data_IF_095112214731
#
_entry.id   IF_095112214731
#
_cell.length_a   1.000
_cell.length_b   1.000
_cell.length_c   1.000
_cell.angle_alpha   90.00
_cell.angle_beta   90.00
_cell.angle_gamma   90.00
#
_symmetry.space_group_name_H-M   'P 1'
#
loop_
_entity.id
_entity.type
_entity.pdbx_description
1 polymer ?
#
# COMPACT_ATOMS: atom_id res chain seq x y z
N UNK A 1 -69.11 -8.92 -28.09
CA UNK A 1 -67.35 -9.16 -29.22
C UNK A 1 -66.36 -8.26 -27.96
N UNK A 2 -66.70 -6.86 -27.80
CA UNK A 2 -65.97 -6.12 -26.90
C UNK A 2 -65.05 -6.79 -25.64
N UNK A 3 -66.00 -7.54 -24.78
CA UNK A 3 -65.78 -8.39 -23.35
C UNK A 3 -64.85 -9.76 -23.81
N UNK A 4 -64.74 -10.32 -25.21
CA UNK A 4 -64.18 -11.71 -25.53
C UNK A 4 -62.95 -10.68 -25.95
N UNK A 5 -62.66 -10.09 -26.81
CA UNK A 5 -61.35 -8.76 -26.86
C UNK A 5 -60.31 -8.46 -25.20
N UNK A 6 -61.37 -7.89 -24.67
CA UNK A 6 -60.54 -7.96 -23.32
C UNK A 6 -59.87 -9.24 -22.43
N UNK A 7 -60.35 -10.14 -22.85
CA UNK A 7 -59.95 -12.00 -22.31
C UNK A 7 -59.05 -12.10 -23.20
N UNK A 8 -59.17 -12.13 -24.52
CA UNK A 8 -58.00 -12.74 -25.25
C UNK A 8 -56.54 -11.72 -25.66
N UNK A 9 -56.87 -10.49 -24.96
CA UNK A 9 -55.66 -9.58 -24.69
C UNK A 9 -54.77 -9.89 -23.23
N UNK A 10 -55.85 -9.55 -22.17
CA UNK A 10 -55.17 -10.38 -20.95
C UNK A 10 -54.70 -12.25 -21.07
N UNK A 11 -54.94 -12.98 -22.03
CA UNK A 11 -54.02 -14.38 -22.21
C UNK A 11 -53.22 -14.17 -23.26
N UNK A 12 -53.39 -13.45 -24.03
CA UNK A 12 -51.60 -12.93 -24.55
C UNK A 12 -50.80 -12.50 -23.87
N UNK A 13 -50.57 -11.45 -23.20
CA UNK A 13 -50.03 -10.90 -21.86
C UNK A 13 -49.61 -11.78 -21.24
N UNK A 14 -50.67 -12.61 -20.53
CA UNK A 14 -50.14 -13.79 -19.51
C UNK A 14 -49.35 -14.88 -20.61
N UNK A 15 -49.77 -15.08 -21.67
CA UNK A 15 -49.20 -16.12 -22.40
C UNK A 15 -47.27 -15.67 -23.13
N UNK A 16 -47.31 -13.98 -23.05
CA UNK A 16 -46.07 -13.26 -23.43
C UNK A 16 -45.21 -13.25 -22.16
N UNK A 17 -45.96 -12.85 -20.56
CA UNK A 17 -45.48 -13.27 -19.56
C UNK A 17 -44.66 -15.01 -19.44
N UNK A 18 -45.63 -15.70 -19.56
CA UNK A 18 -44.65 -16.93 -19.56
C UNK A 18 -43.88 -17.52 -20.21
N UNK A 19 -43.79 -17.56 -21.66
CA UNK A 19 -42.86 -17.42 -22.74
C UNK A 19 -41.58 -16.27 -22.27
N UNK A 20 -42.04 -15.10 -21.55
CA UNK A 20 -40.68 -14.71 -21.29
C UNK A 20 -39.92 -15.45 -20.05
N UNK A 21 -40.64 -15.84 -19.10
CA UNK A 21 -40.23 -16.76 -17.70
C UNK A 21 -39.82 -17.68 -18.22
N UNK A 22 -40.57 -18.83 -18.75
CA UNK A 22 -39.70 -19.64 -19.53
C UNK A 22 -38.37 -19.85 -20.41
N UNK A 23 -38.08 -19.09 -21.10
CA UNK A 23 -37.06 -18.76 -22.06
C UNK A 23 -35.57 -17.56 -20.89
N UNK A 24 -36.12 -17.27 -19.43
CA UNK A 24 -35.06 -15.90 -18.84
C UNK A 24 -33.85 -17.22 -18.64
N UNK A 25 -33.10 -16.94 -19.37
CA UNK A 25 -31.47 -17.76 -18.96
C UNK A 25 -31.06 -17.27 -18.04
N UNK A 26 -31.67 -16.17 -17.27
CA UNK A 26 -31.05 -15.81 -15.76
C UNK A 26 -31.21 -16.97 -15.24
N UNK A 27 -32.47 -17.70 -15.40
CA UNK A 27 -32.58 -19.08 -13.95
C UNK A 27 -31.65 -19.96 -14.20
N UNK A 28 -31.35 -19.95 -15.27
CA UNK A 28 -30.05 -21.47 -15.69
C UNK A 28 -28.93 -21.13 -15.06
N UNK A 29 -28.58 -20.00 -15.07
CA UNK A 29 -27.54 -19.07 -13.96
C UNK A 29 -27.55 -19.23 -12.84
N UNK A 30 -28.48 -19.06 -12.43
CA UNK A 30 -29.18 -19.21 -10.46
C UNK A 30 -29.26 -20.88 -10.47
N UNK A 31 -29.73 -21.88 -11.20
CA UNK A 31 -28.86 -23.30 -10.73
C UNK A 31 -27.76 -23.63 -10.75
N UNK A 32 -27.19 -22.94 -11.94
CA UNK A 32 -25.44 -23.30 -11.72
C UNK A 32 -24.50 -22.74 -10.46
N UNK A 33 -25.00 -21.43 -10.23
CA UNK A 33 -24.75 -20.87 -9.12
C UNK A 33 -25.16 -21.18 -7.97
N UNK A 34 -26.33 -22.20 -7.55
CA UNK A 34 -26.95 -23.02 -6.40
C UNK A 34 -25.78 -24.36 -6.61
N UNK A 35 -25.66 -25.30 -7.34
CA UNK A 35 -24.75 -26.01 -7.46
C UNK A 35 -23.76 -25.70 -6.51
N UNK A 36 -22.71 -24.91 -7.31
CA UNK A 36 -21.55 -24.03 -7.15
C UNK A 36 -21.69 -23.75 -5.77
N UNK A 37 -22.45 -22.99 -4.91
CA UNK A 37 -22.80 -22.80 -3.72
C UNK A 37 -22.78 -24.06 -2.91
N UNK A 38 -23.37 -24.91 -2.95
CA UNK A 38 -23.34 -26.29 -2.28
C UNK A 38 -21.89 -26.73 -2.11
N UNK A 39 -21.42 -26.67 -3.23
CA UNK A 39 -19.93 -27.13 -3.73
C UNK A 39 -18.66 -26.50 -2.54
N UNK A 40 -19.43 -25.50 -2.14
CA UNK A 40 -18.55 -24.53 -1.67
C UNK A 40 -17.52 -23.86 -1.95
N UNK A 41 -17.69 -23.52 -3.97
CA UNK A 41 -17.34 -23.09 -4.90
C UNK A 41 -17.56 -21.24 -5.03
N UNK A 42 -17.72 -20.78 -3.44
CA UNK A 42 -18.84 -19.49 -3.77
C UNK A 42 -18.26 -17.89 -4.64
N UNK A 43 -16.79 -18.37 -4.73
CA UNK A 43 -16.28 -16.96 -5.71
C UNK A 43 -17.02 -17.46 -7.07
N UNK A 44 -17.24 -18.75 -7.52
CA UNK A 44 -17.73 -19.07 -9.53
C UNK A 44 -19.19 -18.70 -8.89
N UNK A 45 -19.53 -19.51 -7.71
CA UNK A 45 -21.34 -19.12 -7.54
C UNK A 45 -21.51 -17.48 -8.06
N UNK A 46 -20.79 -16.69 -7.14
CA UNK A 46 -21.25 -15.68 -7.29
C UNK A 46 -21.25 -14.77 -8.88
N UNK A 47 -19.97 -15.19 -9.24
CA UNK A 47 -19.67 -14.79 -10.73
C UNK A 47 -21.02 -15.30 -11.57
N UNK A 48 -21.78 -16.41 -11.25
CA UNK A 48 -22.93 -16.99 -12.09
C UNK A 48 -24.49 -15.97 -11.75
N UNK A 49 -24.19 -16.08 -10.70
CA UNK A 49 -25.29 -14.76 -10.31
C UNK A 49 -25.19 -13.30 -10.62
N UNK A 50 -23.61 -13.09 -11.23
CA UNK A 50 -23.64 -11.54 -11.99
C UNK A 50 -24.03 -11.46 -12.92
N UNK A 51 -23.44 -12.58 -13.66
CA UNK A 51 -23.97 -13.24 -15.05
C UNK A 51 -25.53 -13.11 -15.33
N UNK A 52 -26.03 -14.13 -14.44
CA UNK A 52 -28.01 -13.80 -14.24
C UNK A 52 -28.58 -13.02 -14.03
N UNK A 53 -27.83 -11.72 -13.49
CA UNK A 53 -28.51 -10.74 -12.96
C UNK A 53 -28.31 -9.67 -14.29
N UNK A 54 -26.96 -9.69 -14.41
CA UNK A 54 -27.29 -8.79 -15.85
C UNK A 54 -28.12 -8.74 -17.22
N UNK A 55 -28.72 -10.58 -16.96
CA UNK A 55 -29.36 -10.76 -17.74
C UNK A 55 -30.94 -10.44 -17.09
N UNK A 56 -31.18 -10.30 -16.23
CA UNK A 56 -32.69 -10.43 -15.37
C UNK A 56 -31.95 -9.49 -13.97
N UNK A 57 -32.48 -8.28 -14.46
CA UNK A 57 -32.08 -7.69 -12.83
C UNK A 57 -32.85 -8.01 -11.35
N UNK A 58 -34.23 -8.40 -11.91
CA UNK A 58 -35.25 -8.45 -10.99
C UNK A 58 -35.43 -9.83 -10.57
N UNK A 59 -34.97 -10.76 -10.53
CA UNK A 59 -34.85 -12.40 -10.26
C UNK A 59 -34.60 -11.98 -9.07
N UNK A 60 -35.64 -12.53 -8.21
CA UNK A 60 -35.79 -12.47 -6.92
C UNK A 60 -34.79 -14.14 -6.49
N UNK A 61 -34.66 -14.96 -7.10
CA UNK A 61 -33.84 -15.93 -6.33
C UNK A 61 -32.32 -15.74 -6.52
N UNK A 62 -32.34 -14.66 -7.89
CA UNK A 62 -30.62 -14.23 -7.70
C UNK A 62 -29.90 -13.16 -6.72
N UNK A 63 -30.88 -12.44 -6.87
CA UNK A 63 -30.96 -11.15 -5.88
C UNK A 63 -31.05 -12.14 -4.01
N UNK A 64 -31.61 -12.80 -4.06
CA UNK A 64 -31.81 -13.67 -2.44
C UNK A 64 -30.50 -14.42 -2.25
N UNK A 65 -30.05 -15.26 -2.89
CA UNK A 65 -28.80 -15.88 -3.22
C UNK A 65 -27.31 -15.25 -3.26
N UNK A 66 -27.34 -14.28 -4.12
CA UNK A 66 -26.09 -13.29 -4.19
C UNK A 66 -26.28 -12.51 -2.29
N UNK A 67 -27.13 -11.84 -2.06
CA UNK A 67 -27.22 -11.48 -0.98
C UNK A 67 -26.37 -12.21 0.59
N UNK A 68 -26.39 -13.69 0.30
CA UNK A 68 -25.93 -14.83 1.34
C UNK A 68 -24.20 -14.79 0.97
N UNK A 69 -23.94 -14.42 -0.47
CA UNK A 69 -22.93 -14.90 -1.15
C UNK A 69 -21.94 -13.75 -0.88
N UNK A 70 -22.64 -12.57 -0.98
CA UNK A 70 -21.75 -11.00 -0.85
C UNK A 70 -20.63 -10.96 0.31
N UNK A 71 -21.56 -11.47 1.67
CA UNK A 71 -20.60 -11.36 2.44
C UNK A 71 -18.94 -12.39 2.92
N UNK A 72 -19.25 -13.69 1.97
CA UNK A 72 -18.57 -14.50 2.01
C UNK A 72 -17.84 -14.00 0.82
N UNK A 73 -17.58 -13.83 -0.17
CA UNK A 73 -16.96 -13.38 -1.31
C UNK A 73 -15.66 -11.98 -0.81
N UNK A 74 -16.78 -11.23 -0.12
CA UNK A 74 -16.29 -9.69 0.09
C UNK A 74 -15.37 -9.55 0.79
N UNK A 75 -15.89 -10.21 2.24
CA UNK A 75 -15.18 -10.38 3.31
C UNK A 75 -13.66 -11.20 2.80
N UNK A 76 -13.53 -12.41 1.91
CA UNK A 76 -12.28 -12.88 1.18
C UNK A 76 -11.52 -12.03 0.68
N UNK A 77 -12.10 -10.92 -0.26
CA UNK A 77 -11.36 -10.11 -0.93
C UNK A 77 -10.91 -9.03 0.42
N UNK A 78 -11.68 -8.62 1.05
CA UNK A 78 -11.01 -7.46 2.35
C UNK A 78 -9.82 -8.31 2.97
N UNK A 79 -10.02 -9.55 3.77
CA UNK A 79 -8.96 -10.17 4.30
C UNK A 79 -7.65 -10.44 3.73
N UNK A 80 -7.85 -10.99 1.84
CA UNK A 80 -6.41 -10.64 0.79
C UNK A 80 -6.26 -9.57 0.89
N UNK A 81 -7.29 -8.45 1.09
CA UNK A 81 -6.06 -6.91 0.47
C UNK A 81 -5.70 -6.46 1.60
N UNK A 82 -6.25 -6.65 2.94
CA UNK A 82 -5.62 -6.73 4.44
C UNK A 82 -4.31 -7.09 4.68
N UNK A 83 -4.03 -8.09 4.12
CA UNK A 83 -3.13 -9.32 4.59
C UNK A 83 -2.18 -8.48 3.54
N UNK A 84 -2.17 -8.40 2.27
CA UNK A 84 -0.99 -7.76 1.31
C UNK A 84 -0.30 -6.20 2.35
N UNK A 85 -1.45 -5.57 2.76
CA UNK A 85 -1.34 -4.24 3.24
C UNK A 85 -0.69 -4.11 4.45
N UNK A 86 -0.73 -5.23 5.26
CA UNK A 86 0.00 -5.22 6.77
C UNK A 86 1.39 -5.67 5.89
N UNK A 87 1.73 -6.89 5.06
CA UNK A 87 2.50 -7.03 4.90
C UNK A 87 3.65 -6.10 4.39
N UNK A 88 3.05 -5.04 3.40
CA UNK A 88 3.82 -4.02 2.85
C UNK A 88 4.04 -3.23 4.19
N UNK A 89 2.99 -2.89 4.80
CA UNK A 89 3.68 -1.70 6.13
C UNK A 89 5.05 -2.33 7.06
N UNK A 90 4.55 -3.51 7.29
CA UNK A 90 6.01 -3.92 8.26
C UNK A 90 7.10 -3.79 7.43
N UNK A 91 7.23 -4.22 6.36
CA UNK A 91 8.34 -3.47 5.18
C UNK A 91 8.82 -2.11 5.13
N UNK A 92 7.44 -1.01 5.04
CA UNK A 92 7.55 0.27 5.17
C UNK A 92 8.34 0.62 6.51
N UNK A 93 8.03 0.37 7.59
CA UNK A 93 8.38 0.36 8.86
C UNK A 93 10.01 0.04 9.25
N UNK A 94 9.93 -1.12 8.38
CA UNK A 94 11.41 -2.01 8.65
C UNK A 94 12.05 -0.69 8.03
N UNK A 95 11.29 -0.43 6.67
CA UNK A 95 12.63 0.72 6.13
C UNK A 95 12.81 1.99 6.48
N UNK A 96 12.03 2.15 7.96
CA UNK A 96 12.29 3.64 8.63
C UNK A 96 10.80 4.78 8.12
N UNK A 97 10.22 4.18 6.96
CA UNK A 97 8.65 5.07 6.80
C UNK A 97 7.46 4.82 7.77
N UNK A 98 7.83 5.53 9.16
CA UNK A 98 6.92 4.86 9.78
C UNK A 98 5.52 5.54 9.92
N UNK A 99 5.79 7.05 8.84
CA UNK A 99 4.27 7.29 8.89
C UNK A 99 3.52 6.52 7.65
N UNK A 100 4.08 6.26 6.46
CA UNK A 100 3.54 5.43 5.58
C UNK A 100 3.31 4.20 5.82
N UNK A 101 3.63 3.47 6.79
CA UNK A 101 3.52 2.07 7.94
C UNK A 101 2.50 2.49 8.57
N UNK A 102 2.19 3.28 9.25
CA UNK A 102 1.01 3.70 10.27
C UNK A 102 -0.18 3.55 9.29
N UNK A 103 -0.51 4.38 8.18
CA UNK A 103 -1.67 4.55 7.02
C UNK A 103 -1.67 3.09 6.51
N UNK A 104 -0.83 2.23 5.78
CA UNK A 104 -0.80 0.71 5.73
C UNK A 104 -1.61 -0.14 6.30
N UNK A 105 -1.19 0.33 7.80
CA UNK A 105 -1.33 -1.14 9.27
C UNK A 105 -2.90 -0.46 9.15
N UNK A 106 -3.44 0.81 9.41
CA UNK A 106 -4.45 1.49 9.43
C UNK A 106 -5.73 0.71 8.44
N UNK A 107 -5.35 1.00 7.11
CA UNK A 107 -6.12 0.22 6.08
C UNK A 107 -5.98 -1.47 5.86
N UNK A 108 -5.12 -1.75 6.29
CA UNK A 108 -5.15 -2.84 6.50
C UNK A 108 -6.38 -3.43 8.04
N UNK A 109 -6.01 -2.78 8.99
CA UNK A 109 -6.94 -3.11 10.14
C UNK A 109 -8.59 -2.74 9.68
N UNK A 110 -8.73 -1.73 9.17
CA UNK A 110 -10.56 -1.65 8.55
C UNK A 110 -10.81 -2.20 7.81
N UNK A 111 -9.88 -3.03 6.64
CA UNK A 111 -10.38 -3.98 5.86
C UNK A 111 -10.98 -5.45 6.25
N UNK A 112 -9.79 -5.39 7.49
CA UNK A 112 -9.91 -6.86 8.19
C UNK A 112 -11.27 -6.62 8.87
N UNK A 113 -11.12 -5.70 9.73
CA UNK A 113 -12.63 -5.17 10.73
C UNK A 113 -14.02 -5.49 9.49
N UNK A 114 -13.88 -5.04 8.66
CA UNK A 114 -15.08 -5.32 7.65
C UNK A 114 -15.29 -6.41 7.21
N UNK A 115 -14.63 -7.47 7.73
CA UNK A 115 -14.44 -9.09 7.29
C UNK A 115 -15.99 -9.36 7.74
N UNK A 116 -17.22 -9.96 7.61
CA UNK A 116 -18.36 -10.08 7.73
C UNK A 116 -18.17 -11.28 8.91
N UNK A 117 -19.15 -11.29 9.94
CA UNK A 117 -19.18 -12.49 10.80
C UNK A 117 -19.69 -14.25 9.86
N UNK A 118 -20.36 -14.00 8.77
CA UNK A 118 -20.84 -15.12 7.65
C UNK A 118 -19.38 -15.18 6.90
N UNK A 119 -18.61 -14.26 6.72
CA UNK A 119 -17.16 -14.59 6.24
C UNK A 119 -16.98 -16.02 6.65
N UNK A 120 -16.31 -17.15 5.32
CA UNK A 120 -15.44 -18.34 6.35
C UNK A 120 -13.76 -17.70 6.85
N UNK A 121 -12.87 -16.51 6.18
CA UNK A 121 -11.71 -15.89 6.40
C UNK A 121 -12.32 -15.27 8.17
N UNK A 122 -13.30 -15.48 8.79
CA UNK A 122 -13.41 -14.07 9.83
C UNK A 122 -12.49 -14.33 10.88
N UNK A 123 -12.13 -15.92 11.30
CA UNK A 123 -11.15 -16.10 12.20
C UNK A 123 -9.66 -15.92 12.05
N UNK A 124 -9.53 -15.50 10.97
CA UNK A 124 -7.74 -15.14 10.40
C UNK A 124 -8.32 -13.45 9.99
N UNK A 125 -9.53 -12.95 9.69
CA UNK A 125 -9.21 -11.56 9.94
C UNK A 125 -9.67 -11.20 11.24
N UNK A 126 -10.04 -11.69 11.89
CA UNK A 126 -9.64 -11.28 13.76
C UNK A 126 -8.15 -11.73 14.06
N UNK A 127 -7.42 -12.59 13.89
CA UNK A 127 -6.19 -13.01 14.25
C UNK A 127 -5.31 -11.80 13.70
N UNK A 128 -5.21 -11.57 12.10
CA UNK A 128 -4.89 -10.50 11.22
C UNK A 128 -5.02 -8.82 12.60
N UNK A 129 -6.39 -8.77 12.68
CA UNK A 129 -6.55 -7.47 13.72
C UNK A 129 -5.45 -7.56 14.67
N UNK A 130 -5.49 -8.81 15.78
CA UNK A 130 -4.74 -8.96 16.31
C UNK A 130 -3.29 -9.02 16.46
N UNK A 131 -2.75 -9.36 15.20
CA UNK A 131 -1.44 -9.23 14.81
C UNK A 131 -1.02 -7.68 15.11
N UNK A 132 -1.81 -7.06 13.68
CA UNK A 132 -1.56 -5.38 13.85
C UNK A 132 -1.70 -4.76 14.85
N UNK A 133 -2.26 -4.95 16.03
CA UNK A 133 -2.40 -4.43 17.11
C UNK A 133 -1.22 -4.23 17.91
N UNK A 134 -0.36 -5.68 17.88
CA UNK A 134 0.39 -5.85 18.60
C UNK A 134 1.59 -5.23 17.70
N UNK A 135 1.56 -5.46 16.59
CA UNK A 135 3.11 -5.60 15.89
C UNK A 135 3.24 -3.54 15.38
N UNK A 136 2.07 -2.84 15.11
CA UNK A 136 2.22 -1.73 15.14
C UNK A 136 2.59 -0.87 16.57
N UNK A 137 2.31 -1.30 17.50
CA UNK A 137 3.48 -0.27 18.66
C UNK A 137 4.77 -1.13 18.53
N UNK A 138 5.31 -2.38 18.51
CA UNK A 138 6.52 -2.95 18.72
C UNK A 138 7.44 -2.74 17.38
N UNK A 139 6.79 -2.09 16.16
CA UNK A 139 7.56 -1.86 15.10
C UNK A 139 7.87 -0.67 14.94
N UNK A 140 7.01 0.29 15.09
CA UNK A 140 7.45 1.47 15.35
C UNK A 140 8.05 2.39 16.26
N UNK A 141 8.06 1.74 17.04
CA UNK A 141 8.78 1.98 17.99
C UNK A 141 10.66 1.71 18.12
N UNK A 142 10.72 0.60 17.52
CA UNK A 142 12.00 -0.11 16.71
C UNK A 142 12.60 0.67 15.66
N UNK A 143 11.50 1.39 14.73
CA UNK A 143 12.10 1.73 13.38
C UNK A 143 13.18 2.60 13.54
N UNK A 144 13.21 3.79 14.40
CA UNK A 144 13.84 4.43 14.38
C UNK A 144 15.80 3.69 14.66
N UNK A 145 15.73 2.74 15.61
CA UNK A 145 16.61 1.69 16.06
C UNK A 145 17.25 0.79 14.79
N UNK A 146 16.28 0.51 14.17
CA UNK A 146 16.83 -0.23 12.94
C UNK A 146 17.38 0.30 11.95
N UNK A 147 16.84 1.02 11.33
CA UNK A 147 17.19 2.60 10.82
C UNK A 147 18.96 2.93 11.30
N UNK A 148 19.30 3.23 12.18
CA UNK A 148 20.19 3.94 12.58
C UNK A 148 21.40 2.55 12.56
N UNK A 149 20.88 1.23 12.92
CA UNK A 149 21.41 0.38 12.92
C UNK A 149 22.33 0.03 11.06
N UNK A 150 21.27 0.23 10.38
CA UNK A 150 21.09 -0.02 8.69
C UNK A 150 22.44 0.96 8.60
N UNK A 151 22.13 2.45 9.09
CA UNK A 151 23.11 3.22 8.44
C UNK A 151 24.48 3.25 8.80
N UNK A 152 24.42 2.79 10.30
CA UNK A 152 26.12 2.29 10.99
C UNK A 152 26.58 1.17 9.91
N UNK A 153 25.72 0.37 9.43
CA UNK A 153 26.11 -0.70 8.52
C UNK A 153 26.78 -0.55 7.03
N UNK A 154 25.92 0.14 6.41
CA UNK A 154 26.43 1.11 5.25
C UNK A 154 27.65 2.01 5.30
N UNK A 155 27.86 2.81 6.40
CA UNK A 155 28.90 3.72 6.43
C UNK A 155 30.00 2.28 6.71
N UNK A 156 29.89 1.46 7.36
CA UNK A 156 31.15 0.36 7.74
C UNK A 156 31.49 -0.20 5.91
N UNK A 157 30.45 -0.92 5.53
CA UNK A 157 30.87 -1.14 3.69
C UNK A 157 31.38 0.34 3.02
N UNK A 158 31.30 1.44 3.65
CA UNK A 158 31.96 2.52 2.15
C UNK A 158 30.75 3.21 1.40
N UNK A 159 29.29 2.41 1.72
CA UNK A 159 28.05 3.26 0.96
C UNK A 159 27.73 4.31 1.34
N UNK A 160 28.39 5.28 1.88
CA UNK A 160 27.99 6.58 2.58
C UNK A 160 26.87 7.25 2.22
N UNK A 161 26.30 6.45 1.22
CA UNK A 161 25.51 7.49 0.13
C UNK A 161 24.00 6.56 1.09
N UNK A 162 24.08 5.70 1.19
CA UNK A 162 22.96 4.55 1.23
C UNK A 162 22.79 4.83 3.25
N UNK A 163 24.21 5.43 3.62
CA UNK A 163 24.23 5.20 4.69
C UNK A 163 23.21 6.56 5.26
N UNK A 164 23.85 7.47 4.96
CA UNK A 164 23.10 8.74 5.17
C UNK A 164 21.28 8.87 4.56
N UNK A 165 20.98 8.31 3.61
CA UNK A 165 19.85 8.12 3.21
C UNK A 165 18.64 6.97 4.19
N UNK A 166 19.20 5.97 4.72
CA UNK A 166 18.98 5.42 6.73
C UNK A 166 18.28 6.28 6.93
N UNK A 167 19.37 7.12 7.80
CA UNK A 167 19.10 8.69 8.45
C UNK A 167 18.33 9.02 8.64
N UNK A 168 17.90 9.87 6.70
CA UNK A 168 17.13 10.45 6.09
C UNK A 168 15.93 10.08 6.90
N UNK A 169 15.74 8.76 6.54
CA UNK A 169 14.49 8.33 6.37
C UNK A 169 13.92 7.95 7.53
N UNK A 170 14.61 8.50 9.04
CA UNK A 170 14.03 8.09 10.56
C UNK A 170 12.98 9.41 10.40
N UNK A 171 11.65 9.45 11.16
CA UNK A 171 11.03 10.79 10.98
C UNK A 171 11.13 11.60 12.15
N UNK A 172 11.89 10.90 13.37
CA UNK A 172 12.26 11.59 14.73
C UNK A 172 13.84 11.60 15.00
N UNK A 173 14.25 12.35 14.58
CA UNK A 173 15.79 12.63 14.79
C UNK A 173 16.12 13.41 16.34
N UNK A 174 16.48 12.32 16.75
CA UNK A 174 17.43 13.00 18.12
C UNK A 174 18.59 13.37 18.03
N UNK A 175 19.70 13.43 18.67
CA UNK A 175 20.67 14.41 18.45
C UNK A 175 21.93 13.44 18.13
N UNK A 176 21.85 11.81 18.55
CA UNK A 176 22.42 11.10 18.16
C UNK A 176 22.78 10.61 16.25
N UNK A 177 21.26 10.77 15.78
CA UNK A 177 21.14 10.32 14.48
C UNK A 177 21.51 11.96 14.03
N UNK A 178 20.84 13.05 14.13
CA UNK A 178 21.38 14.46 13.82
C UNK A 178 23.15 14.46 13.57
N UNK A 179 24.13 14.25 14.81
CA UNK A 179 25.37 13.94 14.57
C UNK A 179 25.97 12.96 13.46
N UNK A 180 25.35 11.92 13.76
CA UNK A 180 25.98 10.84 12.78
C UNK A 180 25.61 11.17 11.36
N UNK A 181 24.23 12.24 10.93
CA UNK A 181 24.44 12.79 9.41
C UNK A 181 24.79 13.74 9.04
N UNK A 182 25.42 14.66 10.13
CA UNK A 182 26.25 15.13 9.93
C UNK A 182 27.74 15.31 9.54
N UNK A 183 28.08 14.07 10.31
CA UNK A 183 29.23 13.32 9.98
C UNK A 183 29.76 12.62 8.79
N UNK A 184 28.17 12.38 8.46
CA UNK A 184 28.21 11.41 7.15
C UNK A 184 28.38 12.08 5.86
N UNK A 185 27.33 13.38 6.10
CA UNK A 185 27.11 14.26 4.89
C UNK A 185 28.99 15.21 4.66
N UNK A 186 29.37 15.17 6.29
CA UNK A 186 30.60 16.19 5.69
C UNK A 186 32.04 14.97 5.23
N UNK A 187 31.70 13.66 5.44
CA UNK A 187 32.66 12.60 4.59
C UNK A 187 32.43 12.62 3.42
N UNK A 188 31.18 12.79 2.72
CA UNK A 188 30.70 12.63 1.29
C UNK A 188 31.06 14.14 0.75
N UNK A 189 31.13 15.05 1.60
CA UNK A 189 31.05 16.60 0.72
C UNK A 189 32.88 16.20 0.51
N UNK A 190 33.45 15.97 1.88
CA UNK A 190 35.17 15.56 1.12
C UNK A 190 35.37 14.51 -0.13
N UNK A 191 35.00 13.42 0.10
CA UNK A 191 34.69 12.63 -1.18
C UNK A 191 34.46 13.20 -2.52
N UNK A 192 33.77 14.28 -2.24
CA UNK A 192 33.01 14.59 -3.50
C UNK A 192 34.23 15.70 -4.10
N UNK A 193 34.58 16.52 -3.41
CA UNK A 193 35.66 17.58 -3.21
C UNK A 193 36.90 16.84 -3.82
N UNK A 194 37.72 15.94 -2.78
CA UNK A 194 38.75 15.02 -3.50
C UNK A 194 38.94 14.79 -4.89
N UNK A 195 37.31 14.96 -5.76
CA UNK A 195 37.57 14.19 -6.74
C UNK A 195 38.44 15.29 -8.05
N UNK A 196 38.05 16.01 -7.32
CA UNK A 196 38.41 17.55 -8.90
C UNK A 196 39.30 18.61 -8.05
N UNK A 197 40.01 18.26 -6.84
CA UNK A 197 40.67 19.16 -6.00
C UNK A 197 41.77 19.50 -7.03
N UNK A 198 42.47 20.47 -6.97
CA UNK A 198 43.50 20.78 -7.45
C UNK A 198 43.24 20.83 -9.09
N UNK A 199 41.94 20.59 -9.82
CA UNK A 199 41.78 21.12 -11.15
C UNK A 199 41.52 22.64 -11.19
N UNK A 200 41.93 23.39 -12.31
CA UNK A 200 41.46 25.06 -12.90
C UNK A 200 39.98 24.79 -13.25
N UNK A 201 39.95 24.11 -14.06
CA UNK A 201 38.50 24.00 -14.19
C UNK A 201 37.32 23.07 -13.74
N UNK A 202 36.84 23.29 -12.95
CA UNK A 202 35.97 21.59 -12.72
C UNK A 202 34.55 22.14 -13.68
N UNK A 203 33.50 20.90 -13.47
CA UNK A 203 31.96 21.40 -14.62
C UNK A 203 31.26 21.52 -12.91
N UNK A 204 30.47 22.34 -13.31
CA UNK A 204 29.38 22.99 -12.00
C UNK A 204 28.53 22.05 -11.55
N UNK A 205 28.53 20.87 -12.36
CA UNK A 205 27.14 20.36 -11.54
C UNK A 205 28.45 18.94 -10.20
N UNK A 206 29.63 19.29 -10.21
CA UNK A 206 30.11 18.63 -9.42
C UNK A 206 30.27 19.97 -8.16
N UNK A 207 30.45 20.72 -8.73
CA UNK A 207 30.85 21.83 -7.46
C UNK A 207 29.59 22.01 -6.82
N UNK A 208 28.43 22.01 -7.24
CA UNK A 208 26.99 21.59 -7.03
C UNK A 208 26.58 20.72 -5.75
N UNK A 209 27.14 19.67 -6.14
CA UNK A 209 27.37 18.24 -5.30
C UNK A 209 27.76 18.54 -3.91
N UNK A 210 29.06 18.68 -4.04
CA UNK A 210 29.73 19.14 -3.42
C UNK A 210 29.54 20.10 -2.20
N UNK A 211 28.86 21.20 -2.90
CA UNK A 211 28.23 22.13 -1.83
C UNK A 211 27.14 21.83 -0.82
N UNK A 212 25.98 20.90 -1.37
CA UNK A 212 24.81 20.46 -1.23
C UNK A 212 25.38 18.95 -0.28
N UNK A 213 26.56 18.74 -0.21
CA UNK A 213 26.43 17.42 0.90
C UNK A 213 27.10 18.46 2.08
N UNK A 214 28.49 19.50 1.86
CA UNK A 214 28.34 20.38 2.78
C UNK A 214 27.39 20.72 3.60
N UNK A 215 26.40 21.09 2.80
CA UNK A 215 25.29 22.32 3.70
C UNK A 215 24.52 21.32 4.07
N UNK A 216 24.04 20.04 4.07
CA UNK A 216 23.71 18.97 5.15
C UNK A 216 24.68 18.78 6.52
N UNK A 217 25.92 19.73 6.92
CA UNK A 217 26.65 19.24 7.90
C UNK A 217 25.85 20.17 9.21
N UNK A 218 25.35 20.16 10.32
CA UNK A 218 24.37 21.58 11.15
C UNK A 218 25.71 22.38 11.76
N UNK A 219 25.17 23.29 12.35
CA UNK A 219 25.88 23.94 13.45
C UNK A 219 26.50 23.66 14.48
N UNK A 220 25.76 22.43 15.15
CA UNK A 220 26.06 21.85 16.10
C UNK A 220 27.21 20.85 16.08
N UNK A 221 27.72 20.27 15.08
CA UNK A 221 28.98 19.72 14.74
C UNK A 221 30.03 20.32 14.53
N UNK A 222 31.45 19.45 15.16
CA UNK A 222 32.21 19.73 14.76
C UNK A 222 33.35 20.25 13.38
N UNK A 223 32.73 19.83 12.34
CA UNK A 223 33.25 19.47 11.05
C UNK A 223 32.64 20.86 10.57
N UNK A 224 31.47 21.55 10.87
CA UNK A 224 30.60 22.66 10.44
C UNK A 224 31.40 24.04 10.33
N UNK A 225 31.97 24.68 10.73
CA UNK A 225 33.34 25.56 10.62
C UNK A 225 34.19 25.42 9.08
N UNK A 226 34.47 23.99 9.18
CA UNK A 226 35.35 23.26 7.48
C UNK A 226 34.13 23.61 6.77
N UNK A 227 33.17 22.56 6.50
CA UNK A 227 32.24 22.70 6.03
C UNK A 227 32.15 24.28 5.05
N UNK A 228 31.42 24.72 6.11
CA UNK A 228 31.50 26.25 5.73
C UNK A 228 32.50 26.96 4.73
N UNK A 229 33.80 26.58 5.67
CA UNK A 229 34.87 27.17 4.72
C UNK A 229 35.02 26.90 3.17
N UNK A 230 34.70 24.93 3.14
CA UNK A 230 34.86 24.19 1.73
C UNK A 230 33.57 25.02 0.76
N UNK A 231 32.80 25.58 1.36
CA UNK A 231 31.20 26.13 1.02
C UNK A 231 32.20 27.14 -0.26
N UNK A 232 32.51 28.03 0.63
CA UNK A 232 33.21 29.66 0.70
C UNK A 232 34.02 29.43 -0.59
N UNK A 233 34.78 28.46 -0.71
CA UNK A 233 36.11 28.09 -1.40
C UNK A 233 35.25 27.61 -2.73
N UNK A 234 34.26 26.56 -2.62
CA UNK A 234 33.71 26.26 -4.00
C UNK A 234 33.20 27.43 -4.91
N UNK A 235 32.28 27.95 -4.10
CA UNK A 235 31.87 28.99 -4.75
C UNK A 235 32.64 30.14 -5.65
N UNK A 236 33.99 30.46 -5.24
CA UNK A 236 34.41 31.04 -5.50
C UNK A 236 35.74 30.26 -6.99
N UNK A 237 35.23 28.69 -6.92
CA UNK A 237 36.16 28.35 -8.21
C UNK A 237 35.37 28.50 -9.68
N UNK A 238 36.36 28.41 -10.92
CA UNK A 238 36.57 28.69 -12.17
C UNK A 238 35.70 27.66 -12.63
N UNK A 239 34.16 27.46 -13.03
CA UNK A 239 33.65 26.10 -13.49
C UNK A 239 33.07 26.48 -15.07
N UNK A 240 33.27 25.45 -15.44
CA UNK A 240 32.57 25.49 -17.41
C UNK A 240 31.48 24.40 -17.33
#
# INVERSE_FOLDING_TARGET
MKKYLGLISLAVIIAIAVYSYVNDESYDYYDRAKVLYEEGKYIEAYEQLEIGQSINQLNRKIISLKGKLYPIVEGAKNYKEANALYEEAINLALNGKTDAAKIAMSQAYDLAYKVSASSLVRDEAQELIRKIARDATLVLDSAPGIQYKNAIKHEAEGDLVRAYEALNNIDIKNEKIKRKQSEIAYRLGEQRYMKFAGQEVVSEHLVRDAIYWYSQVHAFDDNYMNANQRINELKLLKTK
#
